data_IF_693274894772
#
_entry.id   IF_693274894772
#
_cell.length_a   1.000
_cell.length_b   1.000
_cell.length_c   1.000
_cell.angle_alpha   90.00
_cell.angle_beta   90.00
_cell.angle_gamma   90.00
#
_symmetry.space_group_name_H-M   'P 1'
#
loop_
_entity.id
_entity.type
_entity.pdbx_description
1 polymer ?
#
# COMPACT_ATOMS: atom_id res chain seq x y z
N UNK A 1 -9.98 -22.17 -4.43
CA UNK A 1 -9.81 -21.01 -3.63
C UNK A 1 -11.16 -20.12 -4.25
N UNK A 2 -12.16 -19.36 -3.34
CA UNK A 2 -13.14 -18.41 -3.80
C UNK A 2 -12.67 -17.45 -4.78
N UNK A 3 -12.94 -16.91 -5.81
CA UNK A 3 -12.37 -15.56 -6.67
C UNK A 3 -12.48 -14.67 -5.78
N UNK A 4 -11.00 -14.02 -5.90
CA UNK A 4 -11.24 -12.51 -5.07
C UNK A 4 -11.52 -11.63 -5.67
N UNK A 5 -12.58 -11.61 -5.22
CA UNK A 5 -13.71 -10.04 -5.37
C UNK A 5 -13.11 -8.68 -6.07
N UNK A 6 -13.22 -8.33 -6.83
CA UNK A 6 -12.82 -6.61 -6.73
C UNK A 6 -13.64 -5.95 -7.71
N UNK A 7 -14.11 -5.13 -7.78
CA UNK A 7 -15.04 -4.16 -8.50
C UNK A 7 -14.25 -2.74 -8.89
N UNK A 8 -14.65 -2.61 -10.38
CA UNK A 8 -14.00 -1.32 -10.80
C UNK A 8 -14.99 -0.45 -10.69
N UNK A 9 -14.99 0.94 -10.93
CA UNK A 9 -16.12 1.96 -10.90
C UNK A 9 -15.33 3.26 -12.39
N UNK A 10 -16.24 3.05 -13.45
CA UNK A 10 -15.81 3.66 -14.64
C UNK A 10 -17.15 4.45 -14.91
N UNK A 11 -17.56 5.70 -14.67
CA UNK A 11 -16.97 6.43 -13.57
C UNK A 11 -16.89 6.23 -12.30
N UNK A 12 -17.02 6.94 -11.36
CA UNK A 12 -16.86 6.40 -10.09
C UNK A 12 -17.75 7.61 -9.65
N UNK A 13 -17.72 8.56 -10.24
CA UNK A 13 -18.22 10.03 -9.46
C UNK A 13 -19.29 10.54 -10.47
N UNK A 14 -20.21 11.70 -10.27
CA UNK A 14 -20.38 12.20 -11.31
C UNK A 14 -19.45 13.60 -11.23
N UNK A 15 -18.83 13.43 -12.60
CA UNK A 15 -18.19 14.80 -13.29
C UNK A 15 -17.67 15.80 -12.41
N UNK A 16 -18.95 16.71 -11.96
CA UNK A 16 -18.67 18.12 -11.01
C UNK A 16 -18.22 17.67 -9.79
N UNK A 17 -18.82 16.56 -9.31
CA UNK A 17 -17.69 15.84 -8.04
C UNK A 17 -16.13 15.38 -8.16
N UNK A 18 -15.94 14.69 -8.96
CA UNK A 18 -15.02 14.42 -9.65
C UNK A 18 -13.42 15.52 -9.68
N UNK A 19 -14.43 16.49 -9.97
CA UNK A 19 -13.29 17.71 -10.52
C UNK A 19 -13.25 18.39 -9.22
N UNK A 20 -14.17 18.53 -8.48
CA UNK A 20 -13.56 18.60 -7.23
C UNK A 20 -12.91 18.28 -6.32
N UNK A 21 -12.58 16.58 -6.47
CA UNK A 21 -11.44 15.97 -6.14
C UNK A 21 -10.00 16.54 -6.16
N UNK A 22 -10.24 16.75 -7.20
CA UNK A 22 -8.99 17.89 -8.08
C UNK A 22 -8.44 18.79 -7.09
N UNK A 23 -9.61 19.68 -6.99
CA UNK A 23 -9.14 20.61 -6.59
C UNK A 23 -9.09 20.91 -4.93
N UNK A 24 -9.59 19.86 -3.98
CA UNK A 24 -9.06 19.47 -2.93
C UNK A 24 -8.21 19.08 -3.16
N UNK A 25 -7.22 18.11 -4.22
CA UNK A 25 -5.87 17.61 -3.88
C UNK A 25 -4.89 19.14 -4.23
N UNK A 26 -5.57 20.29 -4.96
CA UNK A 26 -4.66 21.45 -5.53
C UNK A 26 -4.58 21.89 -3.99
N UNK A 27 -5.86 22.32 -3.52
CA UNK A 27 -5.72 23.15 -2.30
C UNK A 27 -5.03 22.74 -1.09
N UNK A 28 -4.91 21.28 -0.77
CA UNK A 28 -4.12 20.59 0.07
C UNK A 28 -2.56 21.01 -0.53
N UNK A 29 -2.46 20.66 -1.84
CA UNK A 29 -0.82 21.40 -2.18
C UNK A 29 0.47 21.13 -1.86
N UNK A 30 0.59 20.07 -0.65
CA UNK A 30 1.80 19.87 -0.36
C UNK A 30 1.69 18.48 0.44
N UNK A 31 2.83 17.56 -0.09
CA UNK A 31 2.66 15.95 0.03
C UNK A 31 4.38 16.04 0.08
N UNK A 32 4.37 15.24 1.01
CA UNK A 32 6.15 14.85 1.86
C UNK A 32 6.41 13.32 1.32
N UNK A 33 6.86 12.89 1.32
CA UNK A 33 8.15 11.93 0.43
C UNK A 33 7.42 10.88 2.19
N UNK A 34 6.72 9.81 1.63
CA UNK A 34 6.49 8.33 2.49
C UNK A 34 7.31 8.13 3.37
N UNK A 35 7.65 8.05 4.50
CA UNK A 35 8.35 8.21 5.29
C UNK A 35 7.44 7.51 6.76
N UNK A 36 7.63 6.43 7.50
CA UNK A 36 7.03 5.73 8.35
C UNK A 36 7.76 6.42 9.65
N UNK A 37 7.29 7.36 10.09
CA UNK A 37 8.20 7.46 11.47
C UNK A 37 7.96 7.24 12.79
N UNK A 38 7.26 5.57 12.93
CA UNK A 38 6.76 5.54 14.18
C UNK A 38 7.54 3.83 13.81
N UNK A 39 7.68 2.81 13.35
CA UNK A 39 8.70 1.77 13.31
C UNK A 39 9.67 1.63 12.60
N UNK A 40 10.53 1.37 14.25
CA UNK A 40 12.07 1.16 13.73
C UNK A 40 12.15 0.21 13.29
N UNK A 41 12.11 0.28 11.90
CA UNK A 41 12.34 -1.54 11.23
C UNK A 41 14.08 -1.24 11.79
N UNK A 42 14.61 -2.24 12.42
CA UNK A 42 15.94 -2.86 12.69
C UNK A 42 16.74 -3.32 11.40
N UNK A 43 15.60 -3.53 10.49
CA UNK A 43 16.29 -4.42 9.22
C UNK A 43 16.55 -3.62 8.04
N UNK A 44 15.71 -2.52 7.78
CA UNK A 44 15.18 -1.68 6.49
C UNK A 44 16.41 -0.53 6.41
N UNK A 45 17.50 0.14 6.10
CA UNK A 45 18.10 1.31 6.03
C UNK A 45 18.09 1.18 4.08
N UNK A 46 17.69 0.62 3.51
CA UNK A 46 18.28 0.83 2.42
C UNK A 46 17.27 1.35 1.32
N UNK A 47 15.65 0.86 1.43
CA UNK A 47 15.16 1.32 0.76
C UNK A 47 13.52 2.19 1.73
N UNK A 48 13.14 3.46 1.76
CA UNK A 48 12.26 3.91 2.72
C UNK A 48 10.92 2.95 2.11
N UNK A 49 11.30 1.66 2.86
CA UNK A 49 9.66 0.77 2.43
C UNK A 49 9.73 -0.29 3.06
N UNK A 50 8.75 -0.65 3.41
CA UNK A 50 8.49 -1.86 4.11
C UNK A 50 9.81 -3.31 4.06
N UNK A 51 9.89 -3.88 4.98
CA UNK A 51 11.25 -4.63 4.85
C UNK A 51 11.22 -5.66 3.70
N UNK A 52 9.96 -6.38 4.03
CA UNK A 52 9.84 -7.57 2.81
C UNK A 52 9.80 -7.55 1.44
N UNK A 53 8.96 -6.53 1.23
CA UNK A 53 8.86 -5.42 -0.15
C UNK A 53 9.94 -4.98 -0.66
N UNK A 54 11.15 -4.52 -0.17
CA UNK A 54 12.44 -3.62 -0.16
C UNK A 54 13.12 -4.93 -0.66
N UNK A 55 13.24 -5.88 0.62
CA UNK A 55 14.14 -6.97 -0.04
C UNK A 55 14.06 -7.47 -1.09
N UNK A 56 12.54 -8.45 -1.44
CA UNK A 56 11.85 -8.50 -2.91
C UNK A 56 12.49 -8.30 -4.23
N UNK A 57 12.10 -6.52 -3.90
CA UNK A 57 12.51 -6.22 -5.01
C UNK A 57 14.17 -5.57 -5.68
N UNK A 58 14.93 -5.33 -4.48
CA UNK A 58 16.37 -5.56 -4.31
C UNK A 58 16.69 -7.01 -5.00
N UNK A 59 16.53 -8.07 -4.53
CA UNK A 59 16.66 -9.28 -5.03
C UNK A 59 16.33 -9.41 -6.52
N UNK A 60 14.90 -8.87 -7.18
CA UNK A 60 14.24 -9.48 -8.38
C UNK A 60 14.36 -8.42 -9.00
N UNK A 61 15.06 -6.97 -8.94
CA UNK A 61 14.78 -6.14 -9.77
C UNK A 61 13.43 -5.50 -10.14
N UNK A 62 12.52 -5.63 -8.91
CA UNK A 62 10.96 -5.34 -9.51
C UNK A 62 10.05 -6.65 -10.56
N UNK A 63 9.09 -5.94 -10.50
CA UNK A 63 8.00 -6.97 -11.80
C UNK A 63 8.92 -7.19 -12.74
N UNK A 64 9.45 -5.97 -13.19
CA UNK A 64 10.51 -6.19 -14.77
C UNK A 64 11.51 -7.02 -14.52
N UNK A 65 12.32 -7.31 -13.65
CA UNK A 65 13.33 -7.65 -13.28
C UNK A 65 14.83 -6.84 -13.50
N UNK A 66 14.40 -5.81 -13.61
CA UNK A 66 15.33 -4.51 -13.69
C UNK A 66 16.31 -3.93 -12.40
N UNK A 67 17.73 -4.07 -12.57
CA UNK A 67 18.38 -4.47 -11.64
C UNK A 67 18.65 -3.19 -11.80
N UNK A 68 18.86 -2.45 -10.31
CA UNK A 68 19.62 -1.09 -10.97
C UNK A 68 20.46 -0.54 -9.39
N UNK A 69 21.34 0.49 -9.05
CA UNK A 69 21.70 0.79 -7.79
C UNK A 69 20.94 0.77 -7.03
N UNK A 70 21.14 0.64 -5.27
CA UNK A 70 20.60 0.86 -4.23
C UNK A 70 20.07 2.51 -4.68
N UNK A 71 20.88 3.59 -4.58
CA UNK A 71 19.90 4.47 -4.66
C UNK A 71 19.09 4.99 -5.72
N UNK A 72 19.05 4.37 -6.98
CA UNK A 72 17.80 4.73 -8.15
C UNK A 72 16.60 4.11 -7.25
N UNK A 73 16.77 2.14 -6.47
CA UNK A 73 15.68 2.19 -6.37
C UNK A 73 15.38 2.20 -5.47
N UNK A 74 15.68 3.48 -4.58
CA UNK A 74 15.44 4.07 -3.22
C UNK A 74 14.27 5.31 -4.50
N UNK A 75 15.17 6.35 -4.89
CA UNK A 75 14.79 7.27 -5.58
C UNK A 75 13.08 6.86 -6.22
N UNK A 76 13.16 5.70 -6.92
CA UNK A 76 12.25 4.80 -7.64
C UNK A 76 10.73 4.65 -6.63
N UNK A 77 11.34 4.23 -5.59
CA UNK A 77 9.78 3.82 -4.84
C UNK A 77 9.87 4.94 -3.51
N UNK A 78 10.63 5.88 -3.34
CA UNK A 78 10.09 6.83 -2.17
C UNK A 78 9.20 7.94 -3.00
N UNK A 79 7.87 7.28 -2.79
CA UNK A 79 6.60 8.05 -3.69
C UNK A 79 6.21 9.12 -2.80
N UNK A 80 5.33 10.26 -2.73
CA UNK A 80 4.75 11.24 -2.00
C UNK A 80 3.57 10.46 -1.50
N UNK A 81 3.04 11.25 -0.20
CA UNK A 81 1.77 10.70 0.68
C UNK A 81 1.32 11.88 1.26
N UNK A 82 0.08 12.16 1.71
CA UNK A 82 -0.60 12.56 2.88
C UNK A 82 -2.12 12.25 3.22
N UNK A 83 -2.19 12.44 4.03
CA UNK A 83 -3.24 11.37 5.19
C UNK A 83 -4.55 12.88 5.26
N UNK A 84 -5.65 12.20 4.43
CA UNK A 84 -6.99 13.50 3.88
C UNK A 84 -7.82 13.42 5.33
N UNK A 85 -8.01 11.70 5.37
CA UNK A 85 -8.66 11.87 7.15
C UNK A 85 -8.23 10.61 7.51
N UNK A 86 -8.84 10.34 8.94
CA UNK A 86 -8.00 9.16 9.85
C UNK A 86 -9.20 9.63 10.80
N UNK A 87 -10.30 7.81 10.61
CA UNK A 87 -11.66 7.88 11.42
C UNK A 87 -12.18 8.87 11.41
N UNK A 88 -13.00 9.43 12.86
CA UNK A 88 -13.60 10.57 12.89
C UNK A 88 -12.95 11.99 12.23
N UNK A 89 -11.20 12.02 12.50
CA UNK A 89 -10.43 13.11 12.29
C UNK A 89 -10.27 13.09 10.62
N UNK A 90 -11.18 14.57 9.89
CA UNK A 90 -10.98 14.93 8.62
C UNK A 90 -10.05 16.20 9.21
N UNK A 91 -8.94 15.87 8.01
CA UNK A 91 -7.63 16.38 7.67
C UNK A 91 -7.40 17.61 6.29
N UNK A 92 -8.17 17.21 5.56
CA UNK A 92 -8.99 17.75 4.20
C UNK A 92 -10.34 18.23 4.39
N UNK A 93 -10.77 19.40 4.65
CA UNK A 93 -12.06 19.73 4.49
C UNK A 93 -13.11 19.73 2.76
N UNK A 94 -13.90 18.93 2.75
CA UNK A 94 -14.76 18.52 1.46
C UNK A 94 -13.99 17.28 1.56
N UNK A 95 -13.37 16.74 2.13
CA UNK A 95 -12.95 15.08 1.56
C UNK A 95 -14.23 14.27 2.36
N UNK A 96 -15.25 14.49 3.28
CA UNK A 96 -15.90 14.00 3.98
C UNK A 96 -17.08 12.66 3.15
N UNK A 97 -17.37 13.60 1.55
CA UNK A 97 -18.56 12.55 1.20
C UNK A 97 -17.68 11.00 0.35
N UNK A 98 -16.65 11.61 -0.02
CA UNK A 98 -15.16 10.34 -0.37
C UNK A 98 -15.51 9.48 0.55
N UNK A 99 -14.87 9.97 2.08
CA UNK A 99 -14.56 9.46 2.87
C UNK A 99 -15.60 8.62 3.26
N UNK A 100 -16.77 8.78 3.38
CA UNK A 100 -18.09 7.78 3.45
C UNK A 100 -18.65 7.67 2.29
N UNK A 101 -18.26 7.07 1.12
CA UNK A 101 -18.80 6.74 -0.38
C UNK A 101 -19.80 5.26 -0.21
N UNK A 102 -20.53 6.13 -0.31
CA UNK A 102 -21.54 4.45 -0.17
C UNK A 102 -21.33 3.37 -0.96
N UNK A 103 -21.19 3.68 -2.20
CA UNK A 103 -20.43 2.59 -3.48
C UNK A 103 -19.19 1.87 -2.72
N UNK A 104 -18.27 2.24 -2.30
CA UNK A 104 -17.35 2.00 -1.67
C UNK A 104 -17.77 1.11 -0.41
N UNK A 105 -18.66 1.48 0.45
CA UNK A 105 -19.07 0.73 1.65
C UNK A 105 -20.32 -0.64 1.30
N UNK A 106 -20.37 -0.42 0.00
CA UNK A 106 -21.45 -1.88 -0.63
C UNK A 106 -20.57 -2.60 -1.55
N UNK A 107 -19.51 -1.89 -2.17
CA UNK A 107 -18.49 -3.28 -2.21
C UNK A 107 -17.59 -3.54 -1.31
N UNK A 108 -17.50 -2.86 -0.03
CA UNK A 108 -16.59 -3.67 0.64
C UNK A 108 -17.24 -4.46 1.11
N UNK A 109 -18.47 -4.58 1.86
CA UNK A 109 -19.04 -5.67 2.04
C UNK A 109 -19.38 -6.80 1.44
N UNK A 110 -19.20 -6.90 0.06
CA UNK A 110 -19.57 -8.23 -0.59
C UNK A 110 -18.02 -8.39 -0.56
N UNK A 111 -17.10 -7.98 -0.79
CA UNK A 111 -15.89 -8.54 -1.09
C UNK A 111 -15.62 -9.13 0.17
N UNK A 112 -15.81 -8.81 1.51
CA UNK A 112 -15.24 -9.33 2.12
C UNK A 112 -16.78 -10.12 3.12
N UNK A 113 -17.64 -10.38 2.75
CA UNK A 113 -18.87 -10.67 3.17
C UNK A 113 -19.19 -10.28 4.73
N UNK A 114 -18.92 -8.83 5.01
CA UNK A 114 -18.79 -8.68 6.34
C UNK A 114 -20.18 -7.51 6.53
N UNK A 115 -21.17 -7.27 7.26
CA UNK A 115 -22.33 -6.82 6.85
C UNK A 115 -22.08 -4.74 8.06
N UNK A 116 -20.88 -5.08 8.59
CA UNK A 116 -20.51 -3.73 9.37
C UNK A 116 -18.73 -3.21 8.46
N UNK A 117 -19.09 -2.12 8.49
CA UNK A 117 -17.54 -1.06 7.72
C UNK A 117 -17.71 -0.20 8.52
N UNK A 118 -16.42 0.56 8.08
CA UNK A 118 -16.18 1.60 9.26
C UNK A 118 -15.06 2.34 8.55
N UNK A 119 -15.41 3.01 7.55
CA UNK A 119 -13.76 4.14 7.28
C UNK A 119 -12.65 4.21 8.02
N UNK A 120 -11.88 4.48 7.42
CA UNK A 120 -10.78 4.19 8.34
C UNK A 120 -9.90 5.47 8.07
N UNK A 121 -9.36 5.36 6.93
CA UNK A 121 -8.33 5.99 5.98
C UNK A 121 -8.48 6.91 5.11
N UNK A 122 -8.50 7.79 4.56
CA UNK A 122 -8.37 8.34 3.19
C UNK A 122 -6.95 9.21 2.85
N UNK A 123 -6.21 8.72 1.85
CA UNK A 123 -4.82 9.03 1.54
C UNK A 123 -4.38 9.29 0.19
N UNK A 124 -3.35 10.36 -0.06
CA UNK A 124 -3.49 10.38 -1.48
C UNK A 124 -1.92 10.09 -1.50
N UNK A 125 -1.71 9.38 -2.96
CA UNK A 125 -0.12 8.25 -3.03
C UNK A 125 0.31 9.19 -4.61
N UNK A 126 0.88 9.72 -4.38
CA UNK A 126 1.25 10.53 -5.72
C UNK A 126 2.75 10.02 -6.24
N UNK A 127 3.17 9.16 -7.33
CA UNK A 127 4.24 9.26 -7.78
C UNK A 127 4.36 9.89 -9.58
N UNK A 128 5.91 10.32 -9.39
CA UNK A 128 6.37 10.96 -10.52
C UNK A 128 7.16 10.41 -11.74
N UNK A 129 7.09 11.10 -12.89
CA UNK A 129 7.80 9.97 -13.73
C UNK A 129 9.24 9.49 -13.44
N UNK A 130 9.11 7.83 -14.02
CA UNK A 130 10.31 6.82 -12.91
C UNK A 130 9.85 6.24 -12.11
N UNK A 131 9.29 6.89 -11.21
CA UNK A 131 8.64 5.76 -9.59
C UNK A 131 7.65 4.96 -10.17
N UNK A 132 7.83 3.71 -9.42
CA UNK A 132 7.14 2.85 -9.35
C UNK A 132 6.99 2.04 -7.78
N UNK A 133 5.91 0.79 -7.61
CA UNK A 133 5.82 0.58 -6.31
C UNK A 133 5.85 -0.81 -6.46
N UNK A 134 6.80 -1.36 -6.18
CA UNK A 134 7.49 -2.53 -6.00
C UNK A 134 5.74 -3.48 -5.24
N UNK A 135 5.96 -4.77 -6.29
CA UNK A 135 4.69 -5.96 -5.82
C UNK A 135 4.90 -5.86 -4.23
N UNK A 136 3.70 -5.81 -3.70
CA UNK A 136 3.05 -6.18 -2.23
C UNK A 136 1.90 -6.23 -1.85
N UNK A 137 1.41 -7.13 -0.94
CA UNK A 137 0.45 -7.23 -0.29
C UNK A 137 0.69 -5.96 0.57
N UNK A 138 -0.64 -5.05 0.90
CA UNK A 138 -0.67 -4.50 2.21
C UNK A 138 -0.67 -4.36 3.55
N UNK A 139 -0.29 -4.03 4.55
CA UNK A 139 -0.41 -4.58 5.81
C UNK A 139 -1.30 -4.70 6.51
N UNK A 140 -1.97 -5.85 7.26
CA UNK A 140 -2.62 -6.28 7.73
C UNK A 140 -2.85 -6.02 9.21
N UNK A 141 -4.05 -5.74 9.88
CA UNK A 141 -4.25 -5.41 10.73
C UNK A 141 -5.05 -6.76 12.11
N UNK A 142 -4.45 -6.87 12.67
CA UNK A 142 -4.97 -8.71 14.04
C UNK A 142 -5.29 -7.42 14.94
N UNK A 143 -6.02 -8.07 15.86
CA UNK A 143 -6.55 -7.68 17.38
C UNK A 143 -5.06 -7.53 18.11
N UNK A 144 -4.59 -6.47 18.69
CA UNK A 144 -3.80 -6.24 19.58
C UNK A 144 -2.27 -6.27 18.57
N UNK A 145 -2.33 -6.21 17.42
CA UNK A 145 -1.04 -5.91 16.41
C UNK A 145 -1.37 -5.31 15.38
N UNK A 146 -0.53 -4.16 15.09
CA UNK A 146 -0.49 -3.26 13.99
C UNK A 146 0.59 -2.20 13.61
N UNK A 147 0.29 -1.57 12.37
CA UNK A 147 1.77 -1.32 11.92
C UNK A 147 2.61 -0.38 12.30
N UNK A 148 1.52 0.41 13.43
CA UNK A 148 2.47 1.40 14.42
C UNK A 148 3.36 1.43 15.33
N UNK A 149 2.67 -0.31 16.25
CA UNK A 149 3.45 -0.53 17.16
C UNK A 149 3.95 -2.16 16.72
N UNK A 150 4.29 -2.33 15.53
CA UNK A 150 5.02 -4.01 15.53
C UNK A 150 5.63 -3.90 13.90
N UNK A 151 6.57 -4.72 13.74
CA UNK A 151 7.45 -4.77 12.16
C UNK A 151 6.24 -4.82 10.84
N UNK A 152 6.16 -4.48 9.81
CA UNK A 152 5.56 -4.79 9.28
C UNK A 152 5.37 -5.67 8.43
N UNK A 153 6.97 -6.54 8.39
CA UNK A 153 6.87 -7.73 7.83
C UNK A 153 6.51 -8.68 8.46
N UNK A 154 6.12 -8.56 9.72
CA UNK A 154 6.13 -9.65 10.59
C UNK A 154 4.41 -9.75 10.41
N UNK A 155 3.76 -8.46 10.21
CA UNK A 155 2.04 -9.10 10.00
C UNK A 155 1.90 -9.00 9.01
N UNK A 156 2.49 -9.05 7.85
CA UNK A 156 2.37 -9.43 6.46
C UNK A 156 2.55 -11.10 6.49
N UNK A 157 3.79 -11.28 6.99
CA UNK A 157 3.84 -12.57 7.13
C UNK A 157 2.71 -13.64 8.31
N UNK A 158 2.53 -13.11 9.43
CA UNK A 158 1.52 -13.50 10.43
C UNK A 158 0.51 -13.72 9.12
N UNK A 159 -0.28 -13.02 8.49
CA UNK A 159 -1.22 -13.12 7.09
C UNK A 159 -0.73 -14.46 5.97
N UNK A 160 -0.19 -14.27 5.64
CA UNK A 160 0.54 -15.15 4.94
C UNK A 160 0.66 -16.48 5.31
N UNK A 161 0.92 -16.67 6.52
CA UNK A 161 1.22 -17.88 6.81
C UNK A 161 -0.37 -18.77 7.43
N UNK A 162 -1.12 -17.93 7.67
CA UNK A 162 -2.93 -18.63 7.40
C UNK A 162 -2.97 -18.62 9.44
N UNK A 163 -1.96 -18.99 10.18
CA UNK A 163 -1.92 -18.85 11.45
C UNK A 163 -2.69 -18.03 12.06
N UNK A 164 -2.69 -16.69 12.26
CA UNK A 164 -3.56 -15.27 12.85
C UNK A 164 -5.09 -15.36 12.39
N UNK A 165 -5.40 -16.14 11.33
CA UNK A 165 -6.97 -15.40 10.74
C UNK A 165 -7.87 -15.09 11.61
N UNK A 166 -7.68 -16.19 12.82
CA UNK A 166 -8.99 -15.53 13.75
C UNK A 166 -8.95 -14.48 14.53
N UNK A 167 -7.68 -13.58 14.38
CA UNK A 167 -7.43 -12.38 15.26
C UNK A 167 -7.49 -11.05 13.88
N UNK A 168 -7.54 -11.66 12.62
CA UNK A 168 -7.29 -10.52 11.51
C UNK A 168 -8.35 -9.74 11.37
N UNK A 169 -8.23 -8.49 11.07
CA UNK A 169 -9.63 -7.16 11.02
C UNK A 169 -8.96 -7.13 9.34
N UNK A 170 -10.01 -7.66 8.58
CA UNK A 170 -10.03 -7.40 7.28
C UNK A 170 -10.48 -6.17 6.83
N UNK A 171 -9.41 -5.53 6.07
CA UNK A 171 -9.48 -4.19 5.54
C UNK A 171 -9.89 -4.41 3.66
N UNK A 172 -11.17 -3.62 3.03
CA UNK A 172 -11.11 -3.15 2.53
C UNK A 172 -10.41 -2.12 1.59
N UNK A 173 -9.96 -2.09 0.68
CA UNK A 173 -9.05 -0.74 -0.06
C UNK A 173 -9.56 -0.72 -1.48
N UNK A 174 -9.61 0.59 -1.58
CA UNK A 174 -9.86 0.87 -2.91
C UNK A 174 -9.10 2.40 -3.46
N UNK A 175 -8.50 2.11 -4.68
CA UNK A 175 -7.38 2.97 -5.39
C UNK A 175 -8.27 3.97 -6.44
N UNK A 176 -8.32 5.55 -6.16
CA UNK A 176 -9.35 6.14 -7.38
C UNK A 176 -8.13 7.10 -7.98
N UNK A 177 -8.58 7.72 -9.18
CA UNK A 177 -7.76 8.43 -9.95
C UNK A 177 -8.91 9.47 -10.43
N UNK A 178 -8.23 10.81 -10.11
CA UNK A 178 -8.76 11.87 -11.05
C UNK A 178 -8.43 12.37 -11.74
N UNK A 179 -7.01 12.05 -12.59
CA UNK A 179 -6.44 12.66 -13.53
C UNK A 179 -5.63 11.39 -13.97
N UNK A 180 -5.24 11.45 -15.26
CA UNK A 180 -4.70 10.02 -15.93
C UNK A 180 -3.25 10.80 -16.08
N UNK A 181 -2.31 9.77 -16.19
CA UNK A 181 -1.06 9.56 -16.66
C UNK A 181 -0.39 9.18 -17.84
N UNK A 182 0.72 8.93 -18.19
CA UNK A 182 1.55 7.90 -18.81
C UNK A 182 1.62 6.75 -17.85
N UNK A 183 1.56 5.74 -18.49
CA UNK A 183 2.36 4.53 -17.43
C UNK A 183 1.70 4.53 -16.14
N UNK A 184 2.29 4.00 -15.23
CA UNK A 184 2.11 3.74 -13.59
C UNK A 184 0.41 2.90 -13.46
N UNK A 185 0.35 2.08 -14.29
CA UNK A 185 -0.61 1.44 -14.14
C UNK A 185 -0.69 0.71 -12.69
N UNK A 186 -2.16 0.44 -12.16
CA UNK A 186 -1.90 -0.92 -11.11
C UNK A 186 -1.65 -1.64 -11.71
N UNK A 187 -0.99 -2.16 -11.09
CA UNK A 187 -0.71 -4.40 -10.94
C UNK A 187 -1.40 -4.99 -10.15
N UNK A 188 -2.16 -5.98 -10.10
CA UNK A 188 -2.47 -6.81 -9.26
C UNK A 188 -2.55 -8.24 -9.79
N UNK A 189 -3.22 -9.37 -8.98
CA UNK A 189 -2.68 -10.87 -8.93
C UNK A 189 -3.65 -11.18 -8.52
N UNK A 190 -5.36 -11.49 -9.01
CA UNK A 190 -6.44 -11.53 -8.52
C UNK A 190 -6.74 -13.05 -8.04
N UNK A 191 -5.81 -13.80 -8.93
CA UNK A 191 -5.69 -15.28 -9.01
C UNK A 191 -4.62 -15.66 -8.35
N UNK A 192 -4.15 -14.86 -7.58
CA UNK A 192 -2.89 -15.10 -6.37
C UNK A 192 -1.49 -14.94 -7.42
N UNK A 193 -0.24 -15.16 -6.64
CA UNK A 193 0.74 -15.16 -7.50
C UNK A 193 1.27 -15.84 -8.32
N UNK A 194 0.96 -17.29 -8.62
CA UNK A 194 1.46 -17.37 -9.75
C UNK A 194 0.07 -17.60 -11.32
N UNK A 195 -0.45 -17.06 -10.43
CA UNK A 195 -1.87 -15.95 -12.21
C UNK A 195 -1.00 -14.78 -12.35
N UNK A 196 -2.03 -14.47 -13.73
CA UNK A 196 -1.57 -13.74 -14.82
C UNK A 196 -1.85 -12.05 -13.88
N UNK A 197 -1.07 -11.55 -14.13
CA UNK A 197 -1.54 -9.89 -13.56
C UNK A 197 -2.68 -9.33 -14.26
N UNK A 198 -3.16 -8.50 -13.85
CA UNK A 198 -4.27 -7.70 -14.23
C UNK A 198 -3.72 -6.27 -14.05
N UNK A 199 -3.93 -5.80 -15.33
CA UNK A 199 -3.41 -4.28 -15.07
C UNK A 199 -4.62 -2.75 -15.36
N UNK A 200 -4.45 -1.68 -14.74
CA UNK A 200 -5.56 -0.72 -14.56
C UNK A 200 -5.14 0.40 -14.86
N UNK A 201 -4.85 1.48 -15.85
CA UNK A 201 -4.60 2.66 -15.96
C UNK A 201 -5.21 3.48 -15.36
N UNK A 202 -4.02 4.30 -14.97
CA UNK A 202 -4.83 5.44 -14.02
C UNK A 202 -5.41 6.46 -15.27
N UNK A 203 -6.98 6.63 -14.66
CA UNK A 203 -7.94 7.01 -16.20
C UNK A 203 -8.51 8.57 -15.08
N UNK A 204 -9.04 9.25 -15.47
CA UNK A 204 -9.99 9.99 -14.53
C UNK A 204 -10.94 9.64 -14.41
N UNK A 205 -11.34 10.00 -13.28
CA UNK A 205 -12.91 9.56 -12.77
C UNK A 205 -13.34 8.20 -12.64
N UNK A 206 -11.91 7.15 -12.35
CA UNK A 206 -11.85 5.76 -12.07
C UNK A 206 -11.26 5.20 -10.93
N UNK A 207 -11.97 4.19 -10.11
CA UNK A 207 -11.76 3.28 -9.06
C UNK A 207 -11.84 1.85 -9.25
N UNK A 208 -10.78 1.15 -8.46
CA UNK A 208 -11.02 -0.35 -7.89
C UNK A 208 -10.92 -0.32 -6.92
N UNK A 209 -11.87 -1.40 -6.08
CA UNK A 209 -12.01 -1.82 -4.29
C UNK A 209 -11.58 -3.35 -4.57
N UNK A 210 -10.53 -3.81 -3.78
CA UNK A 210 -10.55 -4.89 -3.20
C UNK A 210 -9.29 -5.44 -2.35
N UNK A 211 -9.18 -6.29 -1.67
CA UNK A 211 -8.66 -7.19 -0.39
C UNK A 211 -7.46 -7.00 -0.66
N UNK A 212 -6.51 -5.65 -0.72
CA UNK A 212 -5.08 -5.42 -0.61
C UNK A 212 -4.05 -6.26 0.52
N UNK A 213 -5.00 -6.61 1.13
CA UNK A 213 -4.21 -7.46 2.55
C UNK A 213 -3.48 -8.74 1.65
N UNK A 214 -4.83 -9.58 1.27
CA UNK A 214 -4.37 -10.79 0.30
C UNK A 214 -3.93 -10.62 -1.49
N UNK A 215 -4.32 -9.55 -1.88
CA UNK A 215 -3.79 -9.55 -3.32
C UNK A 215 -2.66 -8.79 -3.23
N UNK A 216 -1.18 -9.51 -4.37
CA UNK A 216 -0.49 -8.87 -4.72
C UNK A 216 -0.76 -7.56 -5.65
N UNK A 217 -0.11 -6.57 -5.23
CA UNK A 217 -0.63 -5.28 -6.18
C UNK A 217 0.70 -4.55 -6.23
N UNK A 218 0.92 -3.69 -6.95
CA UNK A 218 1.89 -2.72 -7.24
C UNK A 218 1.49 -1.71 -8.05
N UNK A 219 2.48 -0.26 -8.96
CA UNK A 219 2.38 0.25 -9.85
C UNK A 219 3.44 0.35 -10.29
N UNK A 220 3.09 0.03 -12.07
CA UNK A 220 3.96 -0.06 -13.21
C UNK A 220 5.24 1.96 -12.69
N UNK A 221 6.02 1.38 -13.24
CA UNK A 221 6.53 2.68 -13.66
C UNK A 221 5.96 3.77 -14.30
N UNK A 222 5.84 5.22 -14.09
CA UNK A 222 5.35 6.27 -14.15
C UNK A 222 6.53 7.25 -15.38
N UNK A 223 5.72 7.38 -16.57
CA UNK A 223 6.31 7.32 -17.80
C UNK A 223 7.95 6.68 -17.57
N UNK A 224 7.65 5.72 -18.09
CA UNK A 224 9.07 4.94 -18.16
C UNK A 224 9.27 5.17 -19.43
N UNK A 225 9.95 6.28 -19.80
CA UNK A 225 11.03 6.49 -20.69
C UNK A 225 12.80 7.00 -20.19
N UNK A 226 13.47 7.27 -20.56
CA UNK A 226 14.49 7.37 -20.66
C UNK A 226 14.93 8.29 -19.73
N UNK A 227 14.08 9.57 -19.51
CA UNK A 227 14.07 10.73 -18.46
C UNK A 227 14.87 9.65 -17.21
N UNK A 228 15.93 10.40 -16.44
CA UNK A 228 16.59 10.58 -15.29
C UNK A 228 15.32 10.72 -13.99
N UNK A 229 15.66 9.40 -13.54
CA UNK A 229 14.48 10.12 -11.83
C UNK A 229 15.47 11.10 -10.95
N UNK A 230 14.61 12.22 -10.88
CA UNK A 230 15.29 12.94 -9.83
C UNK A 230 15.86 12.32 -8.38
N UNK A 231 16.72 12.97 -7.97
CA UNK A 231 17.07 11.94 -7.10
C UNK A 231 16.53 12.77 -5.71
N UNK A 232 15.13 11.77 -5.61
CA UNK A 232 14.30 11.98 -4.67
C UNK A 232 14.35 11.47 -3.41
N UNK A 233 14.70 11.80 -2.03
CA UNK A 233 14.87 11.23 -0.78
C UNK A 233 14.50 11.75 0.05
N UNK A 234 14.37 11.07 1.35
CA UNK A 234 13.26 11.65 3.00
C UNK A 234 13.45 13.19 3.26
N UNK A 235 12.66 13.46 2.79
CA UNK A 235 12.30 15.15 2.79
C UNK A 235 12.33 16.00 1.94
N UNK A 236 11.88 15.49 0.89
CA UNK A 236 11.57 15.93 -0.60
C UNK A 236 9.89 15.97 -0.67
N UNK A 237 9.15 17.60 -1.17
CA UNK A 237 8.20 17.35 -1.01
C UNK A 237 7.87 17.91 -2.71
N UNK A 238 6.39 17.00 -2.53
CA UNK A 238 5.71 17.35 -4.06
C UNK A 238 4.70 18.85 -3.59
N UNK A 239 4.83 19.96 -4.19
CA UNK A 239 4.08 21.14 -4.06
C UNK A 239 3.30 21.55 -5.30
N UNK A 240 2.03 22.27 -5.18
CA UNK A 240 1.05 22.35 -6.28
C UNK A 240 1.99 23.75 -6.46
N UNK A 241 2.13 24.16 -7.73
CA UNK A 241 2.95 25.44 -7.94
C UNK A 241 1.87 26.56 -8.78
N UNK A 242 0.59 25.95 -8.67
CA UNK A 242 -0.70 26.88 -9.30
C UNK A 242 -0.20 26.79 -11.07
N UNK A 243 -1.39 27.42 -11.60
CA UNK A 243 -1.70 26.96 -13.11
C UNK A 243 -1.61 25.55 -13.76
N UNK A 244 -1.95 23.93 -13.01
CA UNK A 244 -2.03 23.30 -13.45
C UNK A 244 -0.25 22.48 -13.26
N UNK A 245 0.74 22.81 -12.44
CA UNK A 245 2.44 22.61 -12.44
C UNK A 245 2.09 21.93 -10.87
N UNK A 246 3.23 21.08 -10.77
CA UNK A 246 3.73 20.65 -9.42
C UNK A 246 4.93 20.87 -9.87
N UNK A 247 6.16 20.94 -8.59
CA UNK A 247 7.27 20.72 -8.27
C UNK A 247 7.77 19.90 -7.06
N UNK A 248 8.63 19.36 -7.64
CA UNK A 248 9.27 18.31 -6.51
C UNK A 248 10.55 19.39 -5.99
N UNK A 249 10.37 19.53 -4.66
CA UNK A 249 11.34 20.15 -4.00
C UNK A 249 11.90 19.76 -3.11
N UNK A 250 13.78 20.04 -2.80
CA UNK A 250 14.37 19.02 -1.45
C UNK A 250 14.93 20.16 -0.69
N UNK A 251 15.31 20.63 0.22
CA UNK A 251 15.85 21.90 0.97
C UNK A 251 16.15 22.81 0.42
N UNK A 252 14.90 23.52 0.41
CA UNK A 252 14.17 24.68 -0.73
C UNK A 252 14.68 25.12 -2.22
N UNK A 253 15.75 23.64 -2.89
CA UNK A 253 16.30 23.71 -4.33
C UNK A 253 14.61 23.00 -5.40
N UNK A 254 14.57 23.37 -6.22
CA UNK A 254 13.60 22.81 -7.21
C UNK A 254 14.43 21.84 -8.09
N UNK A 255 14.01 19.91 -7.77
CA UNK A 255 14.36 19.19 -7.93
C UNK A 255 13.64 19.22 -9.67
N UNK A 256 12.49 19.21 -9.75
CA UNK A 256 11.60 18.74 -11.15
C UNK A 256 10.73 19.65 -11.16
N UNK A 257 9.95 19.70 -12.07
CA UNK A 257 8.75 20.17 -12.51
C UNK A 257 7.91 19.27 -13.58
N UNK A 258 6.85 19.53 -13.40
CA UNK A 258 5.93 18.29 -14.06
C UNK A 258 4.01 19.08 -14.06
N UNK A 259 3.52 18.52 -15.07
CA UNK A 259 1.92 19.09 -15.09
C UNK A 259 1.43 17.97 -14.42
N UNK A 260 -0.21 17.82 -14.23
CA UNK A 260 -1.10 16.88 -13.89
C UNK A 260 -1.05 15.68 -14.75
N UNK A 261 -1.03 15.59 -15.92
CA UNK A 261 -1.18 14.42 -17.01
C UNK A 261 0.14 14.04 -16.65
N UNK A 262 1.22 14.38 -16.17
CA UNK A 262 2.75 13.44 -16.14
C UNK A 262 2.92 12.53 -14.90
N UNK A 263 1.86 12.96 -13.75
CA UNK A 263 1.98 12.45 -12.20
C UNK A 263 1.02 11.25 -12.37
N UNK A 264 1.09 10.19 -11.38
CA UNK A 264 0.40 9.39 -11.23
C UNK A 264 -0.18 10.04 -9.81
N UNK A 265 -1.58 10.34 -9.85
CA UNK A 265 -2.35 10.78 -8.54
C UNK A 265 -2.88 9.74 -8.18
N UNK A 266 -2.95 9.73 -7.15
CA UNK A 266 -4.57 8.18 -6.22
C UNK A 266 -4.84 8.66 -5.39
N UNK A 267 -6.42 8.55 -4.77
CA UNK A 267 -6.55 8.57 -3.62
C UNK A 267 -7.30 7.40 -3.27
N UNK A 268 -6.52 7.24 -2.36
CA UNK A 268 -6.77 5.79 -1.49
C UNK A 268 -8.23 5.89 -0.68
N UNK A 269 -8.96 4.94 -0.31
CA UNK A 269 -9.41 4.90 0.51
C UNK A 269 -9.75 3.39 1.21
N UNK A 270 -9.78 3.34 2.57
CA UNK A 270 -9.73 1.87 3.52
C UNK A 270 -10.99 2.07 4.54
N UNK A 271 -11.34 0.64 4.85
CA UNK A 271 -12.23 0.56 5.86
C UNK A 271 -11.62 -0.66 6.09
N UNK A 272 -12.20 -0.83 7.90
CA UNK A 272 -12.58 -1.86 8.25
C UNK A 272 -13.45 -2.37 8.35
N UNK A 273 -13.43 -4.15 7.92
CA UNK A 273 -14.88 -5.03 7.93
C UNK A 273 -15.23 -6.21 8.85
N UNK A 274 -16.54 -6.01 9.45
CA UNK A 274 -16.44 -7.10 10.68
C UNK A 274 -17.55 -7.53 10.72
N UNK A 275 -17.66 -8.84 10.83
CA UNK A 275 -18.53 -10.03 10.95
C UNK A 275 -19.99 -9.66 11.48
N UNK A 276 -19.51 -8.99 12.65
CA UNK A 276 -20.98 -8.73 13.94
C UNK A 276 -20.50 -7.61 15.05
N UNK A 277 -21.20 -6.79 15.54
CA UNK A 277 -21.03 -5.91 16.42
C UNK A 277 -19.90 -6.80 17.74
N UNK A 278 -19.86 -7.96 17.61
CA UNK A 278 -19.09 -8.61 19.18
C UNK A 278 -17.98 -8.28 18.46
N UNK A 279 -17.09 -8.91 17.33
CA UNK A 279 -16.11 -8.85 16.75
C UNK A 279 -15.81 -7.32 16.67
N UNK A 280 -16.45 -6.65 16.26
CA UNK A 280 -16.26 -4.72 16.53
C UNK A 280 -15.74 -4.49 17.74
N UNK A 281 -16.56 -4.85 18.67
CA UNK A 281 -16.34 -4.70 19.96
C UNK A 281 -15.08 -5.23 20.96
N UNK A 282 -14.76 -6.53 20.67
CA UNK A 282 -13.76 -7.59 20.84
C UNK A 282 -12.04 -6.29 20.19
N UNK A 283 -12.07 -5.96 19.15
CA UNK A 283 -11.11 -4.99 18.68
C UNK A 283 -11.39 -3.63 19.48
N UNK A 284 -12.33 -3.11 19.63
CA UNK A 284 -12.40 -1.86 20.80
C UNK A 284 -12.07 -2.01 22.26
N UNK A 285 -12.50 -2.93 22.61
CA UNK A 285 -11.99 -3.11 23.50
C UNK A 285 -10.72 -4.05 24.10
N UNK A 286 -10.20 -4.45 23.42
CA UNK A 286 -9.13 -5.45 23.48
C UNK A 286 -9.25 -6.99 23.95
N UNK A 287 -9.74 -7.48 24.15
CA UNK A 287 -10.73 -8.58 24.60
C UNK A 287 -10.27 -9.68 23.96
N UNK A 288 -9.74 -10.01 23.38
CA UNK A 288 -9.10 -10.94 22.37
C UNK A 288 -7.71 -11.15 22.42
N UNK A 289 -6.63 -9.77 22.10
CA UNK A 289 -5.54 -9.68 21.89
C UNK A 289 -4.11 -10.71 21.42
N UNK A 290 -4.02 -10.48 20.46
CA UNK A 290 -2.33 -11.50 19.87
C UNK A 290 -1.41 -10.02 20.65
N UNK A 291 -0.37 -11.16 21.16
CA UNK A 291 0.81 -10.35 21.30
C UNK A 291 2.35 -10.72 20.55
N UNK A 292 2.65 -9.77 20.24
CA UNK A 292 4.62 -10.05 18.83
C UNK A 292 5.24 -10.80 19.42
N UNK A 293 5.13 -11.26 20.60
CA UNK A 293 6.09 -12.29 21.23
C UNK A 293 4.89 -14.00 21.16
N UNK A 294 3.46 -13.79 21.32
CA UNK A 294 3.04 -15.30 20.53
C UNK A 294 3.05 -15.23 19.39
N UNK A 295 2.98 -14.18 18.35
CA UNK A 295 3.01 -14.37 16.78
C UNK A 295 4.03 -14.72 16.69
N UNK A 296 5.44 -14.10 17.36
CA UNK A 296 6.67 -14.81 16.34
C UNK A 296 6.92 -16.60 16.83
N UNK A 297 6.86 -16.78 18.73
CA UNK A 297 6.81 -17.92 18.74
C UNK A 297 5.72 -19.34 17.97
N UNK A 298 4.22 -18.75 17.54
CA UNK A 298 3.74 -19.40 16.70
C UNK A 298 4.03 -19.71 15.64
N UNK A 299 4.61 -18.39 14.57
CA UNK A 299 6.08 -18.92 13.18
C UNK A 299 6.92 -19.91 13.31
N UNK A 300 7.73 -19.40 14.59
CA UNK A 300 9.34 -20.59 15.05
C UNK A 300 8.19 -21.79 15.09
N UNK A 301 7.66 -22.09 15.58
CA UNK A 301 6.86 -23.52 16.12
C UNK A 301 6.74 -24.26 14.88
N UNK A 302 5.79 -23.34 14.02
CA UNK A 302 5.04 -23.40 12.34
C UNK A 302 6.59 -23.89 11.84
N UNK A 303 7.33 -22.81 11.83
CA UNK A 303 8.98 -23.55 11.09
C UNK A 303 9.66 -24.65 11.65
N UNK A 304 9.72 -24.89 13.16
CA UNK A 304 10.16 -26.14 13.43
C UNK A 304 9.36 -27.90 13.24
N UNK A 305 7.87 -27.45 12.80
CA UNK A 305 7.25 -28.44 12.81
C UNK A 305 7.56 -28.85 11.23
N UNK A 306 8.15 -28.10 10.38
CA UNK A 306 7.78 -28.15 8.67
C UNK A 306 9.23 -28.30 8.88
N UNK A 307 10.35 -28.56 9.98
CA UNK A 307 11.99 -28.87 9.37
C UNK A 307 12.99 -27.64 8.88
N UNK A 308 11.96 -26.10 8.77
CA UNK A 308 12.28 -25.18 8.12
C UNK A 308 13.60 -24.26 9.07
N UNK A 309 13.34 -24.55 10.15
CA UNK A 309 13.98 -23.62 11.36
C UNK A 309 14.63 -24.95 12.30
N UNK A 310 15.64 -24.92 12.96
CA UNK A 310 16.82 -25.47 13.71
C UNK A 310 16.25 -24.83 15.20
N UNK A 311 16.85 -25.77 16.03
CA UNK A 311 17.05 -25.47 17.57
C UNK A 311 18.00 -23.90 18.21
N UNK A 312 18.48 -24.01 16.55
CA UNK A 312 19.58 -22.58 17.23
C UNK A 312 18.73 -21.61 17.48
N UNK A 313 19.78 -20.38 18.11
CA UNK A 313 18.93 -19.20 18.28
C UNK A 313 19.65 -18.18 17.01
N UNK A 314 18.61 -18.24 16.62
CA UNK A 314 19.23 -16.99 15.10
C UNK A 314 18.76 -16.07 15.51
N UNK A 315 19.88 -15.08 14.90
CA UNK A 315 19.97 -13.48 15.41
C UNK A 315 18.68 -13.10 14.50
N UNK A 316 17.95 -11.82 14.99
CA UNK A 316 16.66 -11.27 14.78
C UNK A 316 16.74 -10.95 13.58
N UNK A 317 17.48 -10.48 12.88
CA UNK A 317 17.63 -10.26 10.77
C UNK A 317 17.59 -11.69 10.32
N UNK A 318 17.98 -12.36 11.21
CA UNK A 318 18.07 -13.96 10.04
C UNK A 318 17.03 -14.38 10.19
N UNK A 319 16.60 -14.46 11.67
CA UNK A 319 15.15 -14.83 11.65
C UNK A 319 14.60 -14.58 10.84
N UNK A 320 14.16 -12.74 10.88
CA UNK A 320 12.95 -11.97 10.14
C UNK A 320 12.98 -12.73 8.91
N UNK A 321 14.49 -12.68 7.76
CA UNK A 321 14.49 -13.30 6.18
C UNK A 321 13.71 -14.56 6.03
N UNK A 322 14.72 -15.40 7.47
CA UNK A 322 13.69 -16.89 7.66
C UNK A 322 12.28 -16.93 7.00
N UNK A 323 11.81 -16.16 8.03
CA UNK A 323 10.11 -16.13 8.83
C UNK A 323 9.46 -15.23 6.76
N UNK A 324 10.35 -14.24 6.33
CA UNK A 324 9.72 -13.74 5.26
C UNK A 324 9.66 -14.68 4.03
N UNK A 325 11.22 -15.41 3.85
CA UNK A 325 10.97 -16.37 2.67
C UNK A 325 9.89 -17.35 3.06
N UNK A 326 10.01 -17.63 3.98
CA UNK A 326 9.16 -18.96 3.79
C UNK A 326 7.38 -18.56 3.99
N UNK A 327 6.99 -17.29 4.39
CA UNK A 327 5.57 -16.93 4.13
C UNK A 327 5.17 -16.42 3.10
N UNK A 328 5.81 -15.01 2.51
CA UNK A 328 5.76 -13.96 1.77
C UNK A 328 6.12 -14.29 0.89
N UNK A 329 5.66 -15.55 0.01
CA UNK A 329 6.26 -15.85 -1.71
C UNK A 329 5.44 -14.48 -2.70
N UNK A 330 6.39 -14.28 -3.47
CA UNK A 330 6.14 -12.98 -4.01
C UNK A 330 5.80 -13.47 -5.40
N UNK A 331 5.16 -13.20 -6.24
CA UNK A 331 4.95 -12.98 -8.04
C UNK A 331 6.07 -13.09 -8.41
N UNK A 332 6.38 -13.91 -9.32
CA UNK A 332 7.75 -13.90 -9.85
C UNK A 332 8.00 -13.16 -10.89
N UNK A 333 9.02 -12.11 -10.84
CA UNK A 333 9.24 -11.40 -12.04
C UNK A 333 8.93 -11.49 -13.54
N UNK A 334 8.38 -10.84 -14.45
CA UNK A 334 8.69 -11.58 -15.89
C UNK A 334 9.77 -11.56 -16.28
N UNK A 335 10.24 -12.54 -17.13
CA UNK A 335 11.31 -12.30 -18.08
C UNK A 335 10.98 -11.73 -19.08
N UNK A 336 11.93 -11.39 -19.67
CA UNK A 336 12.25 -10.83 -21.57
C UNK A 336 11.12 -9.38 -21.23
N UNK A 337 11.30 -8.29 -20.61
CA UNK A 337 10.05 -7.02 -20.74
C UNK A 337 11.71 -6.05 -21.36
#
# INVERSE_FOLDING_TARGET
MAPIRCEIFDPLLPEPQAREMLRLCEGFGRYGTYAEESVADEFGNVLPQRYDAAVNFVRTGGRFARREAVETLAARTNYFRETYAYGDEIRLPGIEPFHRHEAFLEAARKIHDRPIVRPAIVYANVLVPGQELAVHTDVPEFRGMNRKQDPQWLLVAMHHSGLFERWRIPIATAVAYFEGCEGGEFVFYPDGRDGAPHTLAARHNTAVILDTDTVFHGVDRVADGERAIPPIRPGAELVFAGDGSWRVELGGEILARYRWGEIRFSVSWKAYCFADAAEERAVREHSDDVTRAQALATLMADLRAREKLGEETLPDRELALRIIDEYIRFPAPREGA
#
